data_IF_608075698929
#
_entry.id   IF_608075698929
#
_cell.length_a   1.000
_cell.length_b   1.000
_cell.length_c   1.000
_cell.angle_alpha   90.00
_cell.angle_beta   90.00
_cell.angle_gamma   90.00
#
_symmetry.space_group_name_H-M   'P 1'
#
loop_
_entity.id
_entity.type
_entity.pdbx_description
1 polymer ?
#
# COMPACT_ATOMS: atom_id res chain seq x y z
N UNK A 1 21.72 -18.71 4.16
CA UNK A 1 21.44 -18.31 5.43
C UNK A 1 21.72 -16.64 5.40
N UNK A 2 20.96 -16.24 4.25
CA UNK A 2 21.09 -14.80 4.34
C UNK A 2 19.91 -13.79 4.81
N UNK A 3 18.59 -14.43 5.00
CA UNK A 3 17.47 -13.78 5.75
C UNK A 3 17.63 -13.44 7.05
N UNK A 4 18.64 -13.75 7.76
CA UNK A 4 18.19 -13.68 10.00
C UNK A 4 19.48 -12.23 9.94
N UNK A 5 20.14 -11.88 9.02
CA UNK A 5 20.61 -10.16 9.23
C UNK A 5 19.64 -9.14 9.44
N UNK A 6 18.53 -8.97 8.59
CA UNK A 6 17.77 -8.15 8.13
C UNK A 6 17.03 -7.84 9.03
N UNK A 7 16.34 -9.08 10.14
CA UNK A 7 15.58 -8.76 11.24
C UNK A 7 16.95 -8.24 12.44
N UNK A 8 17.79 -7.94 11.88
CA UNK A 8 18.72 -7.39 13.12
C UNK A 8 18.99 -6.03 13.27
N UNK A 9 18.47 -5.23 11.93
CA UNK A 9 18.48 -3.62 11.86
C UNK A 9 17.88 -2.79 12.48
N UNK A 10 18.36 -2.51 13.86
CA UNK A 10 17.04 -1.69 14.67
C UNK A 10 16.94 -0.52 13.52
N UNK A 11 17.27 0.16 13.22
CA UNK A 11 16.41 0.91 12.22
C UNK A 11 14.95 0.61 11.35
N UNK A 12 15.16 -0.50 10.65
CA UNK A 12 14.80 -1.55 10.03
C UNK A 12 13.50 -2.28 11.13
N UNK A 13 13.84 -2.28 12.09
CA UNK A 13 12.41 -2.28 13.06
C UNK A 13 11.65 -1.50 13.51
N UNK A 14 12.02 -0.40 13.90
CA UNK A 14 11.36 0.58 13.79
C UNK A 14 10.62 0.65 13.07
N UNK A 15 11.27 0.84 11.83
CA UNK A 15 10.19 1.65 10.96
C UNK A 15 9.31 0.21 10.31
N UNK A 16 9.35 -0.52 10.74
CA UNK A 16 8.28 -1.91 10.80
C UNK A 16 7.20 -1.85 11.68
N UNK A 17 7.77 -1.69 13.22
CA UNK A 17 6.68 -1.38 14.07
C UNK A 17 5.94 0.22 13.79
N UNK A 18 6.37 1.15 13.62
CA UNK A 18 5.68 2.19 13.03
C UNK A 18 4.65 2.24 12.16
N UNK A 19 4.86 1.55 10.88
CA UNK A 19 4.34 1.20 9.91
C UNK A 19 3.25 0.20 10.04
N UNK A 20 3.41 -1.09 10.98
CA UNK A 20 2.75 -1.99 11.32
C UNK A 20 1.45 -1.23 12.41
N UNK A 21 2.13 -0.38 13.12
CA UNK A 21 1.14 0.74 13.95
C UNK A 21 0.42 1.60 13.29
N UNK A 22 0.61 1.96 11.84
CA UNK A 22 0.15 2.91 11.53
C UNK A 22 -1.03 2.49 10.52
N UNK A 23 -0.79 1.27 10.38
CA UNK A 23 -1.97 0.25 9.23
C UNK A 23 -3.14 0.97 9.56
N UNK A 24 -4.03 0.94 10.87
CA UNK A 24 -5.02 1.21 11.12
C UNK A 24 -5.56 2.30 10.60
N UNK A 25 -4.86 3.35 11.37
CA UNK A 25 -5.04 4.83 10.74
C UNK A 25 -4.89 5.10 8.99
N UNK A 26 -4.15 3.89 8.43
CA UNK A 26 -4.02 4.86 7.21
C UNK A 26 -4.94 3.88 5.99
N UNK A 27 -5.89 2.57 7.26
CA UNK A 27 -6.91 1.75 6.42
C UNK A 27 -8.04 3.10 6.52
N UNK A 28 -8.27 3.49 7.75
CA UNK A 28 -9.08 3.77 8.65
C UNK A 28 -9.54 5.71 7.62
N UNK A 29 -8.94 6.14 7.14
CA UNK A 29 -8.54 7.51 6.47
C UNK A 29 -8.64 6.97 5.42
N UNK A 30 -7.87 6.04 4.12
CA UNK A 30 -8.49 5.89 3.03
C UNK A 30 -9.61 5.08 2.68
N UNK A 31 -10.71 4.38 3.50
CA UNK A 31 -11.39 3.99 3.88
C UNK A 31 -12.68 5.14 3.62
N UNK A 32 -12.49 6.24 4.62
CA UNK A 32 -13.32 7.52 4.89
C UNK A 32 -13.36 8.62 3.93
N UNK A 33 -12.04 8.61 2.84
CA UNK A 33 -12.01 8.94 2.03
C UNK A 33 -13.04 8.79 0.66
N UNK A 34 -13.29 7.82 0.21
CA UNK A 34 -14.70 7.29 -0.40
C UNK A 34 -15.84 8.17 -0.19
N UNK A 35 -16.15 8.83 1.15
CA UNK A 35 -17.26 9.80 1.67
C UNK A 35 -16.80 11.17 1.39
N UNK A 36 -15.90 11.34 1.85
CA UNK A 36 -15.06 12.76 1.68
C UNK A 36 -14.65 13.18 0.44
N UNK A 37 -13.34 13.91 0.48
CA UNK A 37 -12.76 14.61 -0.72
C UNK A 37 -11.82 13.54 -0.89
N UNK A 38 -12.11 12.60 -1.92
CA UNK A 38 -11.23 11.16 -1.72
C UNK A 38 -9.93 11.53 -2.36
N UNK A 39 -9.49 12.55 -3.23
CA UNK A 39 -7.94 13.24 -3.59
C UNK A 39 -7.04 13.64 -2.66
N UNK A 40 -7.94 14.95 -1.62
CA UNK A 40 -7.48 15.40 -0.73
C UNK A 40 -6.81 14.51 0.46
N UNK A 41 -7.80 13.36 0.62
CA UNK A 41 -7.93 12.97 2.22
C UNK A 41 -7.31 11.50 2.37
N UNK A 42 -7.06 10.92 0.67
CA UNK A 42 -6.27 9.49 0.37
C UNK A 42 -5.10 10.44 0.20
N UNK A 43 -4.75 11.19 -0.84
CA UNK A 43 -2.92 11.56 -1.20
C UNK A 43 -2.34 11.71 -0.02
N UNK A 44 -2.94 12.11 1.13
CA UNK A 44 -1.67 12.15 2.57
C UNK A 44 -1.60 10.91 3.15
N UNK A 45 -2.15 9.95 2.67
CA UNK A 45 -1.87 8.67 3.16
C UNK A 45 -0.99 7.67 2.29
N UNK A 46 -1.35 7.96 1.15
CA UNK A 46 -0.46 7.57 -0.19
C UNK A 46 1.03 8.55 -0.29
N UNK A 47 1.12 9.64 0.47
CA UNK A 47 2.18 10.39 0.72
C UNK A 47 3.06 9.85 1.53
N UNK A 48 2.36 9.54 2.75
CA UNK A 48 3.13 8.87 3.81
C UNK A 48 3.55 7.40 3.35
N UNK A 49 3.45 6.58 2.70
CA UNK A 49 3.60 5.60 1.80
C UNK A 49 5.22 5.57 0.92
N UNK A 50 5.24 6.79 0.36
CA UNK A 50 5.89 7.32 -0.79
C UNK A 50 7.31 7.48 0.47
N UNK A 51 7.05 8.46 1.68
CA UNK A 51 8.24 8.61 2.32
C UNK A 51 8.49 7.76 2.95
N UNK A 52 7.80 6.32 3.48
CA UNK A 52 8.82 5.90 3.89
C UNK A 52 9.47 4.53 3.13
N UNK A 53 8.65 4.45 2.14
CA UNK A 53 9.42 3.83 0.68
C UNK A 53 10.71 4.04 0.57
N UNK A 54 10.71 5.42 0.58
CA UNK A 54 12.30 6.37 0.43
C UNK A 54 13.20 6.22 1.63
N UNK A 55 12.86 5.40 2.34
CA UNK A 55 13.96 5.24 3.58
C UNK A 55 14.68 4.67 3.71
N UNK A 56 14.66 3.57 2.45
CA UNK A 56 16.08 2.73 2.62
C UNK A 56 16.22 2.37 1.24
N UNK A 57 17.35 2.33 0.77
CA UNK A 57 18.01 2.58 -0.76
C UNK A 57 18.12 0.88 -1.13
N UNK A 58 18.20 -0.25 -0.03
CA UNK A 58 18.55 -1.67 -0.49
C UNK A 58 17.55 -2.44 -1.16
N UNK A 59 16.31 -1.75 -1.77
CA UNK A 59 15.68 -2.26 -2.85
C UNK A 59 14.40 -1.30 -2.85
N UNK A 60 13.05 -2.72 -3.11
CA UNK A 60 11.36 -1.54 -3.64
C UNK A 60 10.81 -1.77 -2.32
N UNK A 61 11.21 -2.37 -1.48
CA UNK A 61 9.97 -2.53 -0.53
C UNK A 61 10.45 -1.94 1.03
N UNK A 62 9.47 -1.62 1.62
CA UNK A 62 9.52 -0.91 2.61
C UNK A 62 10.84 -1.01 3.74
N UNK A 63 11.44 -2.59 3.44
CA UNK A 63 12.02 -2.76 4.63
C UNK A 63 13.70 -2.85 3.33
N UNK A 64 13.55 -2.32 2.32
CA UNK A 64 14.73 -3.26 1.44
C UNK A 64 14.08 -4.47 0.39
N UNK A 65 13.82 -5.18 1.52
CA UNK A 65 13.59 -6.69 1.30
C UNK A 65 11.84 -6.80 1.68
N UNK A 66 11.44 -7.48 0.83
CA UNK A 66 9.57 -7.93 1.19
C UNK A 66 9.64 -9.24 2.32
N UNK A 67 8.72 -8.23 3.19
CA UNK A 67 8.65 -8.24 4.42
C UNK A 67 7.44 -9.08 5.07
N UNK A 68 7.11 -9.02 6.10
CA UNK A 68 5.60 -8.64 6.33
C UNK A 68 5.02 -7.42 6.45
N UNK A 69 5.57 -6.19 6.38
CA UNK A 69 4.91 -4.64 6.48
C UNK A 69 4.42 -4.99 5.03
N UNK A 70 5.02 -5.07 3.72
CA UNK A 70 4.68 -5.35 2.57
C UNK A 70 3.50 -6.26 2.48
N UNK A 71 3.27 -7.48 3.32
CA UNK A 71 2.18 -8.29 3.05
C UNK A 71 0.96 -6.94 3.79
N UNK A 72 1.19 -6.82 4.71
CA UNK A 72 0.24 -6.45 5.38
C UNK A 72 -0.32 -4.73 4.72
N UNK A 73 0.20 -3.97 3.94
CA UNK A 73 -0.26 -3.65 3.07
C UNK A 73 -0.52 -3.73 1.53
N UNK A 74 0.08 -4.60 1.27
CA UNK A 74 -0.39 -4.81 -0.17
C UNK A 74 -1.44 -5.02 -0.76
N UNK A 75 -2.55 -6.17 0.39
CA UNK A 75 -3.57 -6.20 -0.62
C UNK A 75 -4.65 -5.40 -0.60
N UNK A 76 -4.43 -4.14 0.23
CA UNK A 76 -5.40 -2.71 0.43
C UNK A 76 -4.56 -1.52 -0.95
N UNK A 77 -3.54 -1.64 -0.48
CA UNK A 77 -2.95 -0.93 -1.51
C UNK A 77 -4.05 -1.36 -2.55
N UNK A 78 -3.63 -2.38 -3.33
CA UNK A 78 -4.26 -2.90 -4.69
C UNK A 78 -5.75 -2.60 -4.45
N UNK A 79 -6.38 -2.64 -3.65
CA UNK A 79 -7.90 -2.71 -4.00
C UNK A 79 -8.28 -1.07 -4.10
N UNK A 80 -7.57 -0.35 -3.04
CA UNK A 80 -7.15 0.99 -3.09
C UNK A 80 -7.04 1.54 -4.61
N UNK A 81 -5.60 1.37 -5.27
CA UNK A 81 -5.74 1.49 -6.52
C UNK A 81 -6.73 1.16 -7.39
N UNK A 82 -7.24 -0.05 -7.33
CA UNK A 82 -8.78 0.00 -8.45
C UNK A 82 -9.83 0.81 -8.31
N UNK A 83 -10.02 0.55 -6.88
CA UNK A 83 -11.43 1.64 -6.37
C UNK A 83 -11.17 3.06 -6.53
N UNK A 84 -9.95 3.61 -6.15
CA UNK A 84 -9.73 4.83 -6.14
C UNK A 84 -9.41 5.61 -7.88
N UNK A 85 -9.15 4.69 -8.49
CA UNK A 85 -8.78 4.77 -10.05
C UNK A 85 -10.33 4.87 -10.89
N UNK A 86 -11.15 3.77 -10.50
CA UNK A 86 -12.39 3.17 -11.18
C UNK A 86 -13.48 4.48 -10.69
N UNK A 87 -13.29 4.38 -9.38
CA UNK A 87 -14.73 5.63 -8.67
C UNK A 87 -14.13 6.89 -8.66
N UNK A 88 -13.03 7.45 -8.64
CA UNK A 88 -12.88 8.33 -8.48
C UNK A 88 -11.75 8.94 -9.12
N UNK A 89 -11.61 8.36 -10.86
CA UNK A 89 -10.23 8.81 -11.50
C UNK A 89 -9.13 9.54 -10.68
N UNK A 90 -8.66 8.71 -9.65
CA UNK A 90 -7.47 8.91 -8.80
C UNK A 90 -6.15 8.21 -9.08
N UNK A 91 -5.23 8.42 -9.57
CA UNK A 91 -4.11 8.00 -9.44
C UNK A 91 -3.56 7.82 -8.79
N UNK A 92 -2.88 6.68 -7.60
CA UNK A 92 -2.42 6.66 -6.61
C UNK A 92 -1.11 6.92 -6.93
N UNK A 93 -0.43 6.54 -7.81
CA UNK A 93 0.96 6.71 -8.21
C UNK A 93 1.43 7.59 -8.94
N UNK A 94 0.87 8.66 -9.35
CA UNK A 94 1.21 10.22 -9.74
C UNK A 94 1.96 10.98 -8.23
N UNK A 95 3.10 11.57 -9.01
CA UNK A 95 4.06 11.87 -7.82
C UNK A 95 4.86 10.73 -6.97
N UNK A 96 4.52 9.68 -7.37
CA UNK A 96 4.72 8.62 -5.64
C UNK A 96 5.91 7.85 -6.96
N UNK A 97 6.95 8.07 -7.39
CA UNK A 97 7.50 6.55 -8.18
C UNK A 97 8.02 5.25 -7.33
N UNK A 98 8.34 5.72 -5.94
CA UNK A 98 8.71 4.46 -4.89
C UNK A 98 7.50 3.84 -4.28
N UNK A 99 6.33 4.46 -4.38
CA UNK A 99 5.16 3.56 -4.29
C UNK A 99 5.11 2.57 -5.51
N UNK A 100 5.00 3.41 -6.66
CA UNK A 100 4.75 2.69 -8.32
C UNK A 100 5.87 1.45 -8.41
N UNK A 101 7.21 1.45 -7.99
CA UNK A 101 8.31 0.91 -8.06
C UNK A 101 7.41 -0.59 -7.34
N UNK A 102 7.19 0.28 -6.17
CA UNK A 102 6.55 -1.29 -4.78
C UNK A 102 5.78 -1.89 -5.53
N UNK A 103 4.34 -1.44 -5.91
CA UNK A 103 3.38 -2.27 -6.98
C UNK A 103 3.80 -3.06 -8.02
N UNK A 104 4.64 -2.56 -8.95
CA UNK A 104 5.53 -3.54 -9.98
C UNK A 104 6.09 -4.66 -9.82
N UNK A 105 7.21 -4.38 -8.37
CA UNK A 105 7.57 -5.44 -7.48
C UNK A 105 7.25 -6.48 -6.92
N UNK A 106 6.09 -5.99 -5.85
CA UNK A 106 4.97 -7.01 -5.61
C UNK A 106 4.21 -8.10 -6.63
N UNK A 107 3.49 -7.33 -7.71
CA UNK A 107 3.23 -8.42 -8.96
C UNK A 107 4.03 -8.88 -9.80
N UNK A 108 5.53 -8.97 -9.18
CA UNK A 108 6.54 -9.51 -10.18
C UNK A 108 6.56 -11.24 -8.77
N UNK A 109 5.77 -11.42 -7.53
CA UNK A 109 6.32 -12.40 -6.66
C UNK A 109 5.09 -13.00 -7.19
N UNK A 110 5.22 -14.10 -7.36
CA UNK A 110 4.63 -15.45 -7.70
C UNK A 110 3.69 -15.61 -6.44
N UNK A 111 3.48 -15.90 -5.36
CA UNK A 111 3.16 -16.12 -4.52
C UNK A 111 2.23 -14.81 -4.11
N UNK A 112 2.50 -13.63 -4.66
CA UNK A 112 1.29 -12.85 -4.97
C UNK A 112 0.26 -13.06 -5.33
N UNK A 113 0.53 -13.21 -6.82
CA UNK A 113 -0.16 -13.05 -8.22
C UNK A 113 -1.33 -14.12 -8.04
N UNK A 114 -1.94 -15.15 -7.44
CA UNK A 114 -3.08 -15.79 -7.33
C UNK A 114 -3.88 -15.49 -6.13
N UNK A 115 -3.12 -14.21 -5.64
CA UNK A 115 -4.07 -13.96 -4.14
C UNK A 115 -5.03 -12.59 -4.92
N UNK A 116 -4.80 -12.06 -5.38
CA UNK A 116 -5.67 -10.49 -6.38
C UNK A 116 -6.66 -10.87 -6.37
N UNK A 117 -7.76 -9.59 -6.16
CA UNK A 117 -9.25 -9.44 -5.88
C UNK A 117 -9.61 -9.52 -7.68
N UNK A 118 -10.84 -9.84 -7.96
CA UNK A 118 -11.66 -9.80 -8.59
C UNK A 118 -11.72 -8.21 -9.13
N UNK A 119 -11.40 -7.57 -9.99
CA UNK A 119 -11.25 -6.02 -10.05
C UNK A 119 -12.90 -5.41 -10.60
N UNK A 120 -13.43 -6.20 -11.10
CA UNK A 120 -15.19 -5.83 -11.24
C UNK A 120 -15.35 -5.57 -9.70
N UNK A 121 -15.91 -6.96 -9.72
CA UNK A 121 -16.26 -7.28 -8.07
C UNK A 121 -16.31 -6.46 -6.89
N UNK A 122 -14.58 -6.08 -6.95
CA UNK A 122 -14.30 -5.38 -5.87
C UNK A 122 -15.62 -3.91 -6.21
N UNK A 123 -14.70 -3.24 -7.25
CA UNK A 123 -15.38 -2.06 -7.88
C UNK A 123 -17.11 -2.30 -7.35
N UNK A 124 -17.69 -3.09 -7.79
CA UNK A 124 -19.19 -3.49 -7.52
C UNK A 124 -19.34 -3.33 -5.83
N UNK A 125 -18.51 -3.91 -4.60
CA UNK A 125 -18.87 -4.23 -3.62
C UNK A 125 -18.48 -2.33 -3.26
N UNK A 126 -17.18 -2.10 -3.26
CA UNK A 126 -17.09 -1.15 -3.22
C UNK A 126 -17.99 0.33 -3.47
N UNK A 127 -18.90 0.38 -4.36
CA UNK A 127 -19.69 1.46 -4.44
C UNK A 127 -20.82 1.35 -3.95
N UNK A 128 -21.60 0.30 -3.79
CA UNK A 128 -22.73 -0.07 -2.82
C UNK A 128 -22.10 -0.15 -1.20
N UNK A 129 -20.79 -0.23 -0.81
CA UNK A 129 -20.48 0.00 0.34
C UNK A 129 -20.41 1.87 0.78
N UNK A 130 -20.00 2.16 0.10
CA UNK A 130 -19.01 3.61 -0.24
C UNK A 130 -19.60 4.81 -0.04
N UNK A 131 -20.52 4.63 -1.74
CA UNK A 131 -21.05 5.49 -2.26
C UNK A 131 -22.84 5.15 -2.61
N UNK A 132 -23.24 4.56 -1.90
CA UNK A 132 -25.14 4.22 -1.62
C UNK A 132 -25.50 4.88 -0.78
#
# INVERSE_FOLDING_TARGET
MHNARFLQDPAKQKLAEELLAYSDTFLKNVYGSFKGDTIKEAGAEFDYLETALQKFNDGPFFLGQFSLVDAAYAPFVERFQIALHELSKYDITSGRPKLAAWIEELNKLDAYKPTKCDPKLLVEIYKSRFLA
#
